data_IF_116451919738
#
_entry.id   IF_116451919738
#
_cell.length_a   1.000
_cell.length_b   1.000
_cell.length_c   1.000
_cell.angle_alpha   90.00
_cell.angle_beta   90.00
_cell.angle_gamma   90.00
#
_symmetry.space_group_name_H-M   'P 1'
#
loop_
_entity.id
_entity.type
_entity.pdbx_description
1 polymer ?
#
# COMPACT_ATOMS: atom_id res chain seq x y z
N UNK A 1 21.25 -2.57 32.85
CA UNK A 1 20.31 -3.12 31.76
C UNK A 1 20.65 -2.79 30.37
N UNK A 2 20.67 -3.73 29.67
CA UNK A 2 20.79 -3.60 27.83
C UNK A 2 20.38 -2.09 27.34
N UNK A 3 21.39 -1.52 26.45
CA UNK A 3 21.20 0.06 25.98
C UNK A 3 20.25 -0.86 24.87
N UNK A 4 18.83 -0.63 24.62
CA UNK A 4 18.18 -0.42 23.47
C UNK A 4 18.23 0.78 23.32
N UNK A 5 19.32 0.87 21.88
CA UNK A 5 19.90 2.04 21.62
C UNK A 5 18.44 3.30 20.91
N UNK A 6 19.03 4.38 21.28
CA UNK A 6 17.81 5.50 20.51
C UNK A 6 18.64 5.18 18.83
N UNK A 7 18.89 3.53 18.13
CA UNK A 7 18.93 3.72 17.33
C UNK A 7 17.75 3.28 16.51
N UNK A 8 17.55 4.13 15.70
CA UNK A 8 16.77 4.11 14.09
C UNK A 8 17.06 5.12 13.50
N UNK A 9 17.65 6.43 13.87
CA UNK A 9 18.20 7.14 12.87
C UNK A 9 18.86 6.96 11.72
N UNK A 10 19.58 5.93 11.42
CA UNK A 10 20.32 5.69 10.00
C UNK A 10 19.29 4.51 9.29
N UNK A 11 18.08 4.15 10.03
CA UNK A 11 16.90 3.37 9.58
C UNK A 11 15.72 4.41 8.85
N UNK A 12 16.01 5.41 9.48
CA UNK A 12 15.04 6.49 8.75
C UNK A 12 15.54 6.85 7.67
N UNK A 13 16.73 7.82 8.05
CA UNK A 13 17.50 8.12 6.80
C UNK A 13 17.48 6.89 5.21
N UNK A 14 18.12 5.51 5.82
CA UNK A 14 17.99 4.73 4.79
C UNK A 14 16.42 5.23 4.19
N UNK A 15 15.06 4.76 4.64
CA UNK A 15 13.78 4.52 4.73
C UNK A 15 13.71 6.00 4.01
N UNK A 16 13.87 7.37 4.15
CA UNK A 16 14.34 8.45 3.66
C UNK A 16 14.53 8.84 1.88
N UNK A 17 15.78 7.76 2.04
CA UNK A 17 16.63 7.42 0.69
C UNK A 17 15.81 6.87 -0.09
N UNK A 18 15.58 6.30 -0.03
CA UNK A 18 14.03 4.86 -0.96
C UNK A 18 13.27 5.88 -1.03
N UNK A 19 12.40 6.41 -0.08
CA UNK A 19 11.35 7.19 -0.47
C UNK A 19 11.48 7.89 -1.50
N UNK A 20 12.00 8.58 -1.48
CA UNK A 20 12.45 9.50 -2.42
C UNK A 20 12.62 9.13 -3.55
N UNK A 21 13.65 8.33 -4.00
CA UNK A 21 13.85 7.43 -4.99
C UNK A 21 12.88 6.65 -5.70
N UNK A 22 11.87 6.67 -4.70
CA UNK A 22 10.97 5.43 -5.62
C UNK A 22 10.18 7.24 -5.91
N UNK A 23 9.40 8.00 -4.96
CA UNK A 23 8.91 8.81 -5.52
C UNK A 23 9.13 9.93 -6.76
N UNK A 24 11.02 9.99 -7.14
CA UNK A 24 11.32 10.47 -8.42
C UNK A 24 11.35 9.43 -9.02
N UNK A 25 11.06 8.07 -9.19
CA UNK A 25 10.81 7.04 -10.48
C UNK A 25 9.55 7.35 -10.91
N UNK A 26 8.57 7.39 -9.73
CA UNK A 26 7.17 7.36 -10.23
C UNK A 26 6.66 8.46 -10.91
N UNK A 27 7.45 9.72 -10.52
CA UNK A 27 6.97 11.25 -11.09
C UNK A 27 7.50 11.24 -13.09
N UNK A 28 8.93 10.90 -12.71
CA UNK A 28 9.42 10.43 -14.35
C UNK A 28 9.31 9.66 -15.08
N UNK A 29 9.21 8.61 -14.63
CA UNK A 29 8.82 7.12 -15.57
C UNK A 29 7.11 6.21 -15.16
N UNK A 30 6.14 7.21 -14.87
CA UNK A 30 5.25 6.31 -13.88
C UNK A 30 4.59 4.83 -14.87
N UNK A 31 4.73 5.02 -15.86
CA UNK A 31 4.37 3.80 -16.55
C UNK A 31 5.14 2.27 -16.38
N UNK A 32 6.32 2.37 -16.30
CA UNK A 32 7.01 1.46 -15.69
C UNK A 32 6.93 1.24 -14.51
N UNK A 33 7.29 2.32 -13.79
CA UNK A 33 7.36 2.60 -12.41
C UNK A 33 5.54 1.40 -11.79
N UNK A 34 4.51 1.54 -11.99
CA UNK A 34 3.37 0.90 -12.42
C UNK A 34 3.84 -0.20 -12.62
N UNK A 35 4.21 -1.15 -13.71
CA UNK A 35 4.73 -2.10 -14.13
C UNK A 35 5.34 -3.12 -12.84
N UNK A 36 6.46 -2.28 -12.67
CA UNK A 36 7.75 -2.80 -11.65
C UNK A 36 7.06 -2.94 -10.19
N UNK A 37 5.94 -2.51 -9.86
CA UNK A 37 5.29 -2.39 -8.40
C UNK A 37 4.38 -3.21 -8.70
N UNK A 38 3.51 -3.82 -9.75
CA UNK A 38 2.60 -4.99 -9.99
C UNK A 38 3.72 -5.92 -9.78
N UNK A 39 4.73 -6.54 -10.72
CA UNK A 39 5.35 -7.13 -10.51
C UNK A 39 5.88 -7.10 -9.36
N UNK A 40 6.31 -6.57 -8.82
CA UNK A 40 6.95 -7.12 -7.08
C UNK A 40 5.86 -7.08 -6.35
N UNK A 41 4.26 -6.91 -5.88
CA UNK A 41 3.49 -6.94 -5.84
C UNK A 41 3.15 -8.93 -5.61
N UNK A 42 3.27 -9.19 -7.00
CA UNK A 42 2.89 -10.47 -7.49
C UNK A 42 3.96 -11.21 -6.90
N UNK A 43 4.95 -10.96 -6.95
CA UNK A 43 6.00 -11.57 -6.04
C UNK A 43 5.88 -11.92 -4.92
N UNK A 44 5.42 -10.97 -4.37
CA UNK A 44 5.55 -11.25 -3.05
C UNK A 44 4.26 -12.07 -2.37
N UNK A 45 3.05 -11.55 -3.36
CA UNK A 45 1.94 -12.49 -3.24
C UNK A 45 2.17 -14.27 -3.52
N UNK A 46 3.14 -14.56 -4.64
CA UNK A 46 3.74 -15.67 -4.96
C UNK A 46 4.28 -16.44 -3.44
N UNK A 47 5.38 -15.56 -3.03
CA UNK A 47 6.01 -16.10 -1.48
C UNK A 47 4.98 -16.21 -0.49
N UNK A 48 4.06 -14.82 -0.43
CA UNK A 48 2.90 -15.75 0.67
C UNK A 48 1.64 -17.00 0.35
N UNK A 49 1.62 -17.14 -0.89
CA UNK A 49 0.96 -18.24 -1.34
C UNK A 49 1.80 -19.70 -1.16
N UNK A 50 3.07 -19.41 -1.52
CA UNK A 50 3.64 -20.74 -1.28
C UNK A 50 3.60 -20.76 0.45
N UNK A 51 4.04 -19.92 1.23
CA UNK A 51 4.02 -20.02 2.58
C UNK A 51 2.89 -20.44 3.19
N UNK A 52 1.24 -19.99 2.74
CA UNK A 52 0.08 -20.38 2.88
C UNK A 52 0.17 -22.51 2.86
N UNK A 53 0.83 -22.22 1.43
CA UNK A 53 0.18 -23.75 1.07
C UNK A 53 1.26 -24.61 1.98
N UNK A 54 3.01 -24.05 2.59
CA UNK A 54 3.21 -25.28 3.06
C UNK A 54 2.66 -25.23 4.62
N UNK A 55 1.66 -24.09 5.39
CA UNK A 55 1.16 -24.04 6.41
C UNK A 55 -0.17 -24.95 6.16
N UNK A 56 -0.87 -24.99 5.00
CA UNK A 56 -1.96 -25.70 4.65
C UNK A 56 -1.51 -27.41 4.48
N UNK A 57 -0.26 -28.00 4.37
CA UNK A 57 0.16 -29.15 3.97
C UNK A 57 0.93 -29.65 5.98
N UNK A 58 1.06 -28.47 6.37
CA UNK A 58 1.38 -28.77 8.02
C UNK A 58 0.00 -29.21 8.16
N UNK A 59 -0.93 -28.58 8.37
CA UNK A 59 -2.84 -28.86 8.86
C UNK A 59 -3.10 -30.20 8.65
N UNK A 60 -3.15 -30.25 6.82
CA UNK A 60 -3.07 -31.98 6.83
C UNK A 60 -2.33 -32.87 7.62
N UNK A 61 -1.35 -32.73 8.23
CA UNK A 61 -0.40 -33.66 9.06
C UNK A 61 -1.00 -33.46 10.24
N UNK A 62 -1.06 -32.37 10.69
CA UNK A 62 -1.85 -32.05 12.14
C UNK A 62 -3.65 -32.52 12.28
N UNK A 63 -4.32 -32.83 11.42
CA UNK A 63 -5.52 -33.27 10.96
C UNK A 63 -6.76 -32.12 11.18
N UNK A 64 -6.14 -30.98 11.03
CA UNK A 64 -6.93 -29.77 11.19
C UNK A 64 -7.53 -29.18 10.44
N UNK A 65 -8.55 -28.55 10.04
CA UNK A 65 -9.25 -27.71 8.84
C UNK A 65 -8.06 -27.21 8.02
N UNK A 66 -8.16 -28.05 6.96
CA UNK A 66 -7.29 -27.53 5.72
C UNK A 66 -7.68 -26.65 4.93
N UNK A 67 -9.09 -27.06 4.22
CA UNK A 67 -9.35 -26.88 3.12
C UNK A 67 -9.91 -25.56 2.79
N UNK A 68 -9.82 -24.54 3.69
CA UNK A 68 -9.85 -22.99 3.88
C UNK A 68 -8.39 -22.72 2.98
N UNK A 69 -7.71 -22.91 3.74
CA UNK A 69 -6.41 -22.95 3.74
C UNK A 69 -5.72 -23.15 2.41
N UNK A 70 -5.37 -24.39 1.72
CA UNK A 70 -5.95 -24.71 0.69
C UNK A 70 -6.30 -24.26 -0.72
N UNK A 71 -7.54 -24.11 -0.43
CA UNK A 71 -8.13 -23.15 -1.66
C UNK A 71 -7.62 -21.56 -1.56
N UNK A 72 -7.13 -20.88 -0.56
CA UNK A 72 -6.76 -19.62 -0.25
C UNK A 72 -5.45 -19.75 -1.23
N UNK A 73 -4.29 -20.53 -0.92
CA UNK A 73 -3.19 -20.39 -0.95
C UNK A 73 -3.31 -21.13 -2.70
N UNK A 74 -3.99 -21.62 -3.27
CA UNK A 74 -3.88 -21.92 -4.71
C UNK A 74 -4.23 -20.88 -5.20
N UNK A 75 -5.17 -19.48 -4.92
CA UNK A 75 -5.66 -18.91 -5.16
C UNK A 75 -4.64 -17.62 -5.15
N UNK A 76 -3.90 -17.54 -4.43
CA UNK A 76 -2.86 -16.48 -4.13
C UNK A 76 -1.64 -16.85 -5.01
N UNK A 77 -1.41 -18.15 -4.95
CA UNK A 77 -0.21 -18.49 -5.99
C UNK A 77 -0.83 -17.96 -7.65
N UNK A 78 -2.05 -18.61 -8.00
CA UNK A 78 -2.43 -18.59 -9.62
C UNK A 78 -2.16 -16.78 -9.34
N UNK A 79 -3.05 -15.88 -8.67
CA UNK A 79 -2.84 -14.69 -8.71
C UNK A 79 -1.68 -13.76 -9.07
N UNK A 80 -0.35 -14.10 -7.55
CA UNK A 80 0.78 -13.90 -8.07
C UNK A 80 1.56 -14.44 -9.15
N UNK A 81 1.15 -15.64 -9.35
CA UNK A 81 1.76 -15.85 -11.19
C UNK A 81 1.30 -15.20 -12.51
N UNK A 82 -0.21 -14.45 -12.33
CA UNK A 82 -0.53 -13.76 -13.32
C UNK A 82 -0.12 -12.20 -12.96
N UNK A 83 0.53 -11.65 -11.55
CA UNK A 83 0.59 -10.46 -11.56
C UNK A 83 2.23 -10.12 -11.89
N UNK A 84 2.71 -11.45 -11.84
CA UNK A 84 4.12 -11.53 -11.80
C UNK A 84 4.56 -11.75 -13.64
N UNK A 85 3.82 -12.61 -14.60
CA UNK A 85 4.22 -12.49 -15.50
C UNK A 85 3.47 -12.00 -16.97
N UNK A 86 2.07 -11.49 -16.48
CA UNK A 86 1.05 -11.00 -17.05
C UNK A 86 0.83 -9.82 -16.54
N UNK A 87 1.63 -8.87 -16.22
CA UNK A 87 2.16 -7.48 -15.48
C UNK A 87 1.00 -6.54 -16.17
N UNK A 88 0.98 -6.67 -17.58
CA UNK A 88 -0.31 -5.42 -18.70
C UNK A 88 -1.58 -5.42 -18.21
N UNK A 89 -1.71 -7.31 -18.34
CA UNK A 89 -3.16 -7.18 -18.81
C UNK A 89 -3.56 -7.44 -17.18
N UNK A 90 -3.19 -7.99 -16.01
CA UNK A 90 -3.63 -8.22 -14.91
C UNK A 90 -3.66 -6.86 -13.85
N UNK A 91 -3.22 -5.53 -14.71
CA UNK A 91 -3.11 -4.47 -14.59
C UNK A 91 -4.63 -3.79 -14.76
N UNK A 92 -4.97 -4.36 -15.82
CA UNK A 92 -6.46 -3.88 -16.43
C UNK A 92 -7.22 -5.34 -15.57
N UNK A 93 -7.13 -6.16 -15.38
CA UNK A 93 -8.02 -6.90 -14.43
C UNK A 93 -8.21 -5.99 -13.04
N UNK A 94 -7.18 -6.03 -12.62
CA UNK A 94 -7.08 -5.17 -11.48
C UNK A 94 -7.92 -3.96 -11.23
N UNK A 95 -7.73 -3.28 -12.18
CA UNK A 95 -8.59 -1.37 -12.13
C UNK A 95 -9.85 -2.01 -12.45
N UNK A 96 -10.36 -3.19 -13.47
CA UNK A 96 -11.44 -2.94 -13.19
C UNK A 96 -12.32 -3.71 -12.06
N UNK A 97 -11.54 -4.68 -11.23
CA UNK A 97 -11.86 -4.78 -9.93
C UNK A 97 -12.39 -3.77 -9.02
N UNK A 98 -11.22 -2.54 -8.96
CA UNK A 98 -11.46 -1.41 -8.00
C UNK A 98 -12.55 -0.96 -9.09
N UNK A 99 -12.74 -0.31 -9.74
CA UNK A 99 -13.68 -0.08 -10.50
C UNK A 99 -14.91 0.11 -9.92
N UNK A 100 -15.06 -1.54 -9.90
CA UNK A 100 -16.93 -2.15 -9.63
C UNK A 100 -16.90 -2.20 -8.22
N UNK A 101 -15.23 -1.82 -7.14
CA UNK A 101 -15.48 -1.93 -5.94
C UNK A 101 -16.24 -0.59 -5.63
N UNK A 102 -15.54 0.75 -6.37
CA UNK A 102 -16.08 1.81 -6.23
C UNK A 102 -17.46 1.85 -6.35
N UNK A 103 -17.91 1.46 -7.14
CA UNK A 103 -19.47 1.91 -7.81
C UNK A 103 -19.72 1.07 -6.82
N UNK A 104 -19.82 -0.05 -6.33
CA UNK A 104 -20.17 -0.84 -4.98
C UNK A 104 -20.52 0.48 -3.88
N UNK A 105 -19.43 0.84 -3.60
CA UNK A 105 -19.30 1.86 -2.39
C UNK A 105 -20.34 3.36 -2.93
N UNK A 106 -20.06 3.71 -3.85
CA UNK A 106 -20.83 4.38 -4.22
C UNK A 106 -22.10 4.56 -3.99
N UNK A 107 -22.88 3.41 -4.68
CA UNK A 107 -23.87 2.48 -4.65
C UNK A 107 -24.68 2.36 -2.93
N UNK A 108 -23.74 1.96 -2.24
CA UNK A 108 -23.82 1.73 -0.69
C UNK A 108 -24.05 3.27 -0.01
N UNK A 109 -22.88 4.27 -0.24
CA UNK A 109 -23.08 5.61 0.46
C UNK A 109 -24.17 6.28 -0.29
N UNK A 110 -24.92 6.13 -1.36
CA UNK A 110 -26.18 6.77 -1.73
C UNK A 110 -27.22 6.35 -0.94
N UNK A 111 -27.12 4.98 -0.59
CA UNK A 111 -28.19 4.33 0.08
C UNK A 111 -28.26 4.74 1.65
N UNK A 112 -27.46 4.78 1.96
CA UNK A 112 -26.98 5.41 3.58
C UNK A 112 -27.23 6.64 3.32
N UNK A 113 -27.36 7.56 2.24
CA UNK A 113 -27.76 9.30 2.64
C UNK A 113 -29.27 9.39 2.69
N UNK A 114 -29.94 7.94 1.82
CA UNK A 114 -31.11 8.01 1.97
C UNK A 114 -32.06 7.56 3.08
N UNK A 115 -31.30 7.24 4.21
CA UNK A 115 -31.66 7.05 5.52
C UNK A 115 -32.17 8.60 6.32
N UNK A 116 -32.85 8.48 7.08
CA UNK A 116 -33.53 9.57 7.98
C UNK A 116 -33.01 10.01 9.18
N UNK A 117 -31.85 8.96 9.42
CA UNK A 117 -31.14 9.13 10.79
C UNK A 117 -29.79 10.20 11.08
N UNK A 118 -29.50 10.96 9.70
CA UNK A 118 -28.33 11.55 9.61
C UNK A 118 -28.52 12.65 9.75
N UNK A 119 -28.32 13.76 10.54
CA UNK A 119 -28.02 14.94 10.90
C UNK A 119 -27.54 15.75 8.80
N UNK A 120 -28.72 16.67 8.57
CA UNK A 120 -28.04 17.42 7.55
C UNK A 120 -26.61 17.44 7.15
N UNK A 121 -25.57 18.17 7.96
CA UNK A 121 -24.54 18.18 8.01
C UNK A 121 -23.51 16.45 6.84
N UNK A 122 -23.95 15.97 8.02
CA UNK A 122 -23.80 14.48 7.53
C UNK A 122 -23.95 13.90 6.28
N UNK A 123 -25.23 13.99 5.90
CA UNK A 123 -25.76 13.76 4.45
C UNK A 123 -25.47 14.31 3.12
N UNK A 124 -24.94 15.62 3.75
CA UNK A 124 -24.22 16.54 2.22
C UNK A 124 -22.82 15.79 1.75
N UNK A 125 -21.93 15.50 3.27
CA UNK A 125 -20.78 14.94 3.29
C UNK A 125 -20.79 13.42 2.36
N UNK A 126 -21.79 12.58 2.97
CA UNK A 126 -21.78 11.03 2.37
C UNK A 126 -22.27 11.86 0.28
N UNK A 127 -23.37 12.26 0.39
CA UNK A 127 -23.52 12.90 -1.06
C UNK A 127 -22.39 13.18 -1.82
N UNK A 128 -21.43 14.18 -1.55
CA UNK A 128 -20.11 14.48 -1.91
C UNK A 128 -18.99 13.56 -2.19
N UNK A 129 -19.32 12.66 -1.07
CA UNK A 129 -18.15 11.76 -0.95
C UNK A 129 -18.39 10.43 -1.77
N UNK A 130 -19.49 10.14 -2.32
CA UNK A 130 -20.08 9.39 -3.16
C UNK A 130 -20.10 9.65 -4.50
N UNK A 131 -20.48 11.05 -4.52
CA UNK A 131 -20.15 11.46 -5.89
C UNK A 131 -18.61 11.36 -6.33
N UNK A 132 -17.77 12.11 -5.50
CA UNK A 132 -16.05 11.76 -6.16
C UNK A 132 -15.88 10.11 -6.18
N UNK A 133 -16.46 9.33 -5.32
CA UNK A 133 -15.95 8.20 -5.51
C UNK A 133 -16.68 7.31 -7.21
N UNK A 134 -18.08 7.52 -7.34
CA UNK A 134 -18.49 7.65 -8.66
C UNK A 134 -17.87 7.87 -9.81
N UNK A 135 -17.36 8.93 -9.57
CA UNK A 135 -16.72 10.09 -10.87
C UNK A 135 -15.00 9.38 -10.76
N UNK A 136 -14.81 8.61 -9.67
CA UNK A 136 -12.98 8.10 -9.65
C UNK A 136 -13.86 7.22 -10.31
N UNK A 137 -14.47 6.30 -9.85
CA UNK A 137 -14.78 4.91 -10.61
C UNK A 137 -14.80 4.75 -11.89
N UNK A 138 -15.78 5.86 -12.53
CA UNK A 138 -16.24 5.77 -14.18
C UNK A 138 -14.95 5.97 -14.65
N UNK A 139 -14.06 7.39 -14.18
CA UNK A 139 -13.08 7.41 -14.96
C UNK A 139 -11.90 5.97 -15.10
N UNK A 140 -11.72 5.45 -13.86
CA UNK A 140 -10.89 4.45 -13.59
C UNK A 140 -11.45 2.84 -14.50
N UNK A 141 -12.48 3.09 -14.72
CA UNK A 141 -13.13 2.06 -15.79
C UNK A 141 -13.15 2.09 -17.02
N UNK A 142 -13.05 3.52 -17.57
CA UNK A 142 -12.73 3.55 -19.10
C UNK A 142 -11.36 4.07 -19.33
N UNK A 143 -10.31 4.42 -18.28
CA UNK A 143 -9.45 4.85 -18.85
C UNK A 143 -7.74 4.08 -17.64
N UNK A 144 -7.52 2.84 -17.58
CA UNK A 144 -7.55 1.78 -16.36
C UNK A 144 -6.12 2.32 -16.48
N UNK A 145 -5.21 2.53 -17.34
CA UNK A 145 -3.92 2.44 -17.50
C UNK A 145 -3.60 4.17 -17.01
N UNK A 146 -3.73 5.04 -17.75
CA UNK A 146 -3.56 6.34 -17.59
C UNK A 146 -4.55 6.71 -15.91
N UNK A 147 -5.30 6.09 -15.27
CA UNK A 147 -5.79 5.85 -13.58
C UNK A 147 -4.41 5.06 -12.44
N UNK A 148 -4.23 4.53 -13.25
CA UNK A 148 -3.05 3.19 -12.36
C UNK A 148 -1.55 4.26 -12.46
N UNK A 149 -1.41 4.93 -13.93
CA UNK A 149 -0.04 6.04 -14.21
C UNK A 149 -0.34 7.60 -12.58
N UNK A 150 -1.46 8.06 -13.07
CA UNK A 150 -1.54 9.33 -11.96
C UNK A 150 -1.55 8.62 -10.70
N UNK A 151 -2.51 7.56 -10.02
CA UNK A 151 -2.03 6.78 -9.06
C UNK A 151 -0.54 7.02 -8.46
N UNK A 152 -0.03 6.37 -9.12
CA UNK A 152 1.46 6.36 -9.07
C UNK A 152 2.37 7.36 -8.68
N UNK A 153 1.91 8.43 -9.66
CA UNK A 153 2.60 10.17 -9.61
C UNK A 153 2.37 10.76 -8.66
N UNK A 154 0.39 10.26 -8.03
CA UNK A 154 0.51 10.99 -6.38
C UNK A 154 1.58 10.60 -5.64
N UNK A 155 1.14 9.09 -5.38
CA UNK A 155 1.90 8.07 -4.46
C UNK A 155 3.38 8.32 -4.53
N UNK A 156 4.03 9.03 -5.96
CA UNK A 156 5.00 9.63 -5.86
C UNK A 156 5.83 10.32 -4.99
N UNK A 157 4.81 11.67 -5.71
CA UNK A 157 4.74 13.05 -4.90
C UNK A 157 4.84 12.90 -3.13
N UNK A 158 3.87 11.81 -2.94
CA UNK A 158 3.82 12.03 -1.43
C UNK A 158 4.83 11.14 -1.08
N UNK A 159 5.48 9.80 -1.72
CA UNK A 159 6.75 9.84 -1.22
C UNK A 159 7.75 10.23 -1.09
N UNK A 160 8.26 11.02 -1.92
CA UNK A 160 8.93 12.13 -2.37
C UNK A 160 9.15 13.19 -0.54
N UNK A 161 7.91 13.77 -0.39
CA UNK A 161 7.46 14.28 0.27
C UNK A 161 7.52 14.19 2.09
N UNK A 162 7.63 12.66 2.30
CA UNK A 162 7.43 12.16 3.21
C UNK A 162 9.01 11.45 3.52
N UNK A 163 9.74 11.09 1.96
CA UNK A 163 11.09 10.93 2.10
C UNK A 163 12.03 12.29 2.70
N UNK A 164 11.46 13.33 2.19
CA UNK A 164 12.45 14.73 3.04
C UNK A 164 12.10 14.70 4.39
N UNK A 165 11.24 14.37 5.21
CA UNK A 165 10.65 14.91 6.46
C UNK A 165 11.37 13.55 7.40
N UNK A 166 11.39 12.74 6.47
CA UNK A 166 12.55 11.29 7.43
C UNK A 166 14.02 11.50 7.13
N UNK A 167 14.17 12.41 6.58
CA UNK A 167 15.63 12.75 6.39
C UNK A 167 16.24 13.86 7.45
N UNK A 168 14.93 14.91 7.60
CA UNK A 168 14.76 16.12 8.08
C UNK A 168 14.83 15.26 9.96
N UNK A 169 13.98 14.52 9.99
CA UNK A 169 14.05 13.88 11.47
C UNK A 169 15.21 13.25 11.94
N UNK A 170 15.65 12.32 11.23
CA UNK A 170 16.82 11.19 11.25
C UNK A 170 18.12 12.44 11.30
N UNK A 171 18.28 13.69 10.99
CA UNK A 171 19.50 14.33 11.79
C UNK A 171 19.10 15.30 12.46
N UNK A 172 17.83 15.44 12.95
CA UNK A 172 17.09 15.63 14.22
C UNK A 172 17.71 15.26 15.20
N UNK A 173 16.97 13.50 14.86
CA UNK A 173 17.65 12.47 16.10
C UNK A 173 19.04 12.48 16.04
N UNK A 174 19.92 12.41 15.32
CA UNK A 174 21.72 12.35 14.91
C UNK A 174 21.99 13.44 16.57
N UNK A 175 21.34 14.20 15.82
CA UNK A 175 22.09 15.58 16.78
C UNK A 175 21.37 15.24 18.52
N UNK A 176 20.33 14.86 18.26
CA UNK A 176 20.22 15.02 20.23
C UNK A 176 20.97 13.22 20.41
N UNK A 177 21.17 12.59 19.79
CA UNK A 177 22.01 11.55 20.10
C UNK A 177 23.31 11.85 20.39
N UNK A 178 24.02 12.85 19.69
CA UNK A 178 25.36 13.14 19.85
C UNK A 178 25.62 14.06 21.36
N UNK A 179 24.18 14.73 21.32
CA UNK A 179 24.29 15.51 23.03
C UNK A 179 24.15 14.72 23.80
N UNK A 180 23.55 13.74 24.29
CA UNK A 180 23.20 12.94 25.44
C UNK A 180 24.72 12.28 25.40
N UNK A 181 25.41 11.57 24.13
CA UNK A 181 26.56 11.03 24.97
C UNK A 181 27.11 11.90 25.41
N UNK A 182 27.65 13.08 24.77
CA UNK A 182 28.36 14.09 25.61
C UNK A 182 28.52 14.32 27.00
N UNK A 183 27.18 14.92 27.60
CA UNK A 183 26.78 14.84 28.59
C UNK A 183 27.03 13.68 29.62
N UNK A 184 26.73 12.06 28.99
CA UNK A 184 27.00 10.93 29.76
C UNK A 184 28.54 10.38 30.00
N UNK A 185 29.31 11.30 29.00
CA UNK A 185 30.88 11.27 29.35
C UNK A 185 31.68 12.78 30.20
N UNK A 186 30.97 13.47 30.02
CA UNK A 186 31.29 14.64 31.29
C UNK A 186 30.93 14.29 32.65
N UNK A 187 30.31 13.56 32.98
CA UNK A 187 29.93 12.89 34.47
C UNK A 187 30.39 11.77 34.84
N UNK A 188 31.31 10.99 34.25
CA UNK A 188 32.35 10.08 34.65
C UNK A 188 33.63 10.12 34.32
#
# INVERSE_FOLDING_TARGET
MSSKSLGNWRMLTFNGIIAIFYGLLAVIVPATTVTAMVMYFGIIILIIGLAMLWGAVSNIRAQLPYVTDLISSIIAIIVGVALTFYTAKSLTIFVVIIGIWAVFVAVVQFYLATRHEFIRSEKNTFVINGLISLAFGVILFFNPFETAQFLVVISGVLAFIFGVVLIYISVRLKNINKVLIEETEEEN
#
